data_IF_467840632134
#
_entry.id   IF_467840632134
#
_cell.length_a   1.000
_cell.length_b   1.000
_cell.length_c   1.000
_cell.angle_alpha   90.00
_cell.angle_beta   90.00
_cell.angle_gamma   90.00
#
_symmetry.space_group_name_H-M   'P 1'
#
loop_
_entity.id
_entity.type
_entity.pdbx_description
1 polymer ?
#
# COMPACT_ATOMS: atom_id res chain seq x y z
N UNK A 1 -20.70 -21.27 9.52
CA UNK A 1 -21.04 -20.97 8.05
C UNK A 1 -19.56 -21.09 7.45
N UNK A 2 -19.25 -21.90 6.51
CA UNK A 2 -17.76 -22.35 5.49
C UNK A 2 -18.18 -20.75 4.94
N UNK A 3 -16.62 -20.20 4.40
CA UNK A 3 -17.53 -18.95 3.92
C UNK A 3 -16.87 -19.65 2.10
N UNK A 4 -17.51 -18.81 0.77
CA UNK A 4 -18.02 -19.20 -0.36
C UNK A 4 -16.44 -18.92 -0.86
N UNK A 5 -16.62 -20.02 -1.93
CA UNK A 5 -15.15 -19.87 -3.15
C UNK A 5 -14.68 -18.32 -3.34
N UNK A 6 -15.51 -17.49 -3.47
CA UNK A 6 -15.54 -16.36 -4.12
C UNK A 6 -14.71 -15.36 -2.78
N UNK A 7 -15.49 -15.47 -1.48
CA UNK A 7 -14.98 -14.62 -0.40
C UNK A 7 -13.43 -14.93 -0.39
N UNK A 8 -13.38 -16.51 0.00
CA UNK A 8 -11.98 -17.11 0.37
C UNK A 8 -10.85 -16.46 -0.98
N UNK A 9 -11.47 -16.57 -2.23
CA UNK A 9 -10.23 -15.75 -2.91
C UNK A 9 -9.92 -14.64 -3.02
N UNK A 10 -11.14 -13.48 -2.74
CA UNK A 10 -11.37 -11.85 -2.47
C UNK A 10 -10.48 -11.95 -1.27
N UNK A 11 -10.48 -12.50 -0.16
CA UNK A 11 -9.73 -12.97 0.80
C UNK A 11 -8.27 -12.86 1.02
N UNK A 12 -7.68 -13.81 0.11
CA UNK A 12 -6.68 -14.54 0.04
C UNK A 12 -5.79 -13.96 -1.18
N UNK A 13 -6.23 -12.56 -2.07
CA UNK A 13 -5.76 -11.68 -2.72
C UNK A 13 -5.12 -10.64 -2.23
N UNK A 14 -6.35 -10.03 -1.14
CA UNK A 14 -5.56 -9.05 0.00
C UNK A 14 -4.85 -9.26 0.92
N UNK A 15 -5.14 -10.84 1.49
CA UNK A 15 -3.31 -10.70 2.78
C UNK A 15 -2.64 -10.91 1.70
N UNK A 16 -2.36 -11.71 0.72
CA UNK A 16 -1.35 -11.88 -0.13
C UNK A 16 -0.46 -10.19 -0.78
N UNK A 17 -1.25 -8.79 -1.17
CA UNK A 17 -1.18 -7.70 -0.79
C UNK A 17 -0.59 -7.17 0.10
N UNK A 18 -0.98 -6.83 1.13
CA UNK A 18 -1.12 -6.52 2.54
C UNK A 18 0.70 -7.26 3.32
N UNK A 19 0.70 -8.32 2.73
CA UNK A 19 2.03 -8.75 3.46
C UNK A 19 2.49 -10.02 2.11
N UNK A 20 3.07 -9.52 1.04
CA UNK A 20 3.69 -10.17 0.10
C UNK A 20 4.81 -10.71 0.30
N UNK A 21 5.18 -11.95 -0.07
CA UNK A 21 6.33 -12.60 0.51
C UNK A 21 7.32 -12.19 -0.26
N UNK A 22 7.15 -11.63 -1.64
CA UNK A 22 8.55 -10.70 -2.38
C UNK A 22 7.47 -10.30 -3.20
N UNK A 23 7.90 -9.05 -4.48
CA UNK A 23 7.55 -7.80 -5.18
C UNK A 23 6.64 -8.48 -5.95
N UNK A 24 7.02 -10.03 -6.96
CA UNK A 24 6.65 -10.46 -8.00
C UNK A 24 5.33 -11.13 -7.52
N UNK A 25 4.89 -11.48 -6.17
CA UNK A 25 3.91 -12.08 -5.86
C UNK A 25 2.71 -11.11 -5.67
N UNK A 26 3.00 -9.74 -5.59
CA UNK A 26 2.23 -8.92 -5.18
C UNK A 26 1.73 -8.16 -6.89
N UNK A 27 2.53 -8.22 -7.58
CA UNK A 27 2.49 -8.23 -9.12
C UNK A 27 1.76 -8.76 -10.06
N UNK A 28 1.47 -10.62 -9.73
CA UNK A 28 0.83 -11.30 -10.48
C UNK A 28 -0.45 -11.49 -9.85
N UNK A 29 -0.91 -10.84 -8.06
CA UNK A 29 -2.28 -11.09 -8.21
C UNK A 29 -3.36 -9.73 -8.33
N UNK A 30 -2.48 -9.21 -9.36
CA UNK A 30 -3.01 -7.64 -10.11
C UNK A 30 -3.27 -7.58 -11.45
N UNK A 31 -4.99 -7.11 -11.79
CA UNK A 31 -5.48 -6.93 -13.33
C UNK A 31 -4.02 -6.24 -14.30
N UNK A 32 -4.07 -6.79 -14.99
CA UNK A 32 -2.93 -5.63 -15.81
C UNK A 32 -3.52 -4.22 -16.48
N UNK A 33 -4.21 -3.82 -16.18
CA UNK A 33 -5.09 -2.37 -16.06
C UNK A 33 -5.15 -2.08 -14.42
N UNK A 34 -4.81 -2.85 -13.83
CA UNK A 34 -5.12 -2.21 -12.29
C UNK A 34 -4.36 -0.79 -12.20
N UNK A 35 -5.03 -0.03 -10.94
CA UNK A 35 -4.58 1.52 -10.72
C UNK A 35 -4.26 0.96 -9.10
N UNK A 36 -3.40 2.09 -8.69
CA UNK A 36 -2.95 2.00 -7.32
C UNK A 36 -2.79 3.36 -6.81
N UNK A 37 -2.65 4.46 -5.60
CA UNK A 37 -2.64 5.08 -5.21
C UNK A 37 -3.05 5.48 -3.91
N UNK A 38 -3.42 6.63 -3.22
CA UNK A 38 -3.24 7.30 -1.89
C UNK A 38 -4.97 7.57 -1.62
N UNK A 39 -6.06 7.17 -1.10
CA UNK A 39 -7.65 7.85 -0.79
C UNK A 39 -7.72 9.15 0.06
N UNK A 40 -7.07 9.85 0.82
CA UNK A 40 -6.69 11.00 1.24
C UNK A 40 -7.10 12.26 0.33
N UNK A 41 -8.20 12.76 0.21
CA UNK A 41 -8.42 14.01 -0.49
C UNK A 41 -7.86 14.69 -0.19
N UNK A 42 -7.39 15.13 0.96
CA UNK A 42 -6.67 16.60 1.42
C UNK A 42 -5.23 16.22 1.44
N UNK A 43 -4.37 15.25 2.17
CA UNK A 43 -3.14 15.27 1.86
C UNK A 43 -2.75 15.01 0.69
N UNK A 44 -3.45 14.26 0.02
CA UNK A 44 -2.88 13.86 -0.99
C UNK A 44 -2.95 15.08 -2.26
N UNK A 45 -4.05 16.57 -1.68
CA UNK A 45 -4.22 17.62 -2.58
C UNK A 45 -2.87 18.75 -2.10
N UNK A 46 -2.12 18.06 -0.95
CA UNK A 46 -1.27 19.19 -0.17
C UNK A 46 0.32 18.48 -1.07
N UNK A 47 0.51 17.38 -1.12
CA UNK A 47 1.76 16.27 -1.30
C UNK A 47 1.86 15.77 -2.20
N UNK A 48 2.37 16.31 -3.62
CA UNK A 48 2.62 16.19 -5.16
C UNK A 48 3.09 14.32 -5.63
N UNK A 49 3.80 14.69 -4.58
CA UNK A 49 4.48 12.74 -4.30
C UNK A 49 3.17 11.88 -4.02
N UNK A 50 1.97 12.39 -3.56
CA UNK A 50 0.84 11.09 -3.32
C UNK A 50 0.11 11.38 -4.50
N UNK A 51 -0.02 12.54 -5.30
CA UNK A 51 -1.11 12.86 -6.51
C UNK A 51 -1.10 11.53 -7.59
N UNK A 52 -1.78 11.13 -8.40
CA UNK A 52 -2.03 10.79 -8.98
C UNK A 52 -2.41 9.18 -9.20
N UNK A 53 -2.74 8.39 -10.01
CA UNK A 53 -2.95 7.35 -9.72
C UNK A 53 -1.44 6.22 -10.51
N UNK A 54 -1.20 5.23 -10.10
CA UNK A 54 -0.04 4.48 -10.50
C UNK A 54 -0.69 3.36 -11.05
N UNK A 55 -0.16 3.03 -12.63
CA UNK A 55 -0.17 1.40 -13.09
C UNK A 55 0.68 0.18 -12.45
N UNK A 56 0.52 -0.78 -12.90
CA UNK A 56 2.05 -1.82 -12.31
C UNK A 56 3.10 -1.33 -12.25
N UNK A 57 3.43 -1.08 -13.79
CA UNK A 57 4.99 -0.53 -13.99
C UNK A 57 4.79 0.61 -12.82
N UNK A 58 4.77 1.62 -12.47
CA UNK A 58 4.74 2.79 -11.56
C UNK A 58 4.22 2.61 -9.99
N UNK A 59 3.87 1.04 -10.05
CA UNK A 59 3.47 0.63 -8.64
C UNK A 59 4.83 0.07 -8.42
N UNK A 60 5.42 -1.14 -9.32
CA UNK A 60 6.27 -1.74 -9.20
C UNK A 60 7.13 -0.44 -8.83
N UNK A 61 7.92 0.59 -9.36
CA UNK A 61 8.73 1.74 -9.19
C UNK A 61 9.07 2.55 -8.26
N UNK A 62 7.37 2.47 -7.58
CA UNK A 62 7.35 3.07 -6.36
C UNK A 62 7.82 2.05 -5.01
N UNK A 63 7.65 0.81 -5.60
CA UNK A 63 7.98 -0.12 -4.27
C UNK A 63 9.68 -0.04 -4.31
N UNK A 64 10.59 -0.22 -5.07
CA UNK A 64 11.63 -0.73 -5.71
C UNK A 64 12.52 0.80 -4.94
N UNK A 65 11.90 2.17 -5.64
CA UNK A 65 13.05 3.47 -4.93
C UNK A 65 12.53 3.45 -3.80
N UNK A 66 11.50 3.16 -3.11
CA UNK A 66 11.33 3.13 -1.74
C UNK A 66 12.24 2.26 -0.76
N UNK A 67 13.03 0.68 -1.39
CA UNK A 67 13.33 0.15 -0.54
C UNK A 67 14.60 -0.20 0.15
N UNK A 68 15.44 1.10 -0.39
CA UNK A 68 17.07 1.56 -0.21
C UNK A 68 17.16 2.63 0.50
N UNK A 69 15.68 2.84 1.36
CA UNK A 69 15.86 3.87 2.55
C UNK A 69 14.81 3.51 3.58
N UNK A 70 14.26 2.46 3.66
CA UNK A 70 13.67 1.94 4.77
C UNK A 70 13.50 0.17 4.89
N UNK A 71 13.12 -0.13 5.76
CA UNK A 71 12.75 -1.52 5.81
C UNK A 71 11.60 -1.95 6.39
N UNK A 72 10.55 -2.56 6.37
CA UNK A 72 9.55 -2.81 7.14
C UNK A 72 8.95 -4.06 7.11
N UNK A 73 8.63 -4.36 8.34
CA UNK A 73 7.31 -5.19 8.66
C UNK A 73 6.07 -4.81 8.11
N UNK A 74 4.76 -5.99 8.51
CA UNK A 74 3.78 -6.00 8.33
C UNK A 74 2.90 -7.04 8.95
N UNK A 75 2.12 -6.13 9.70
CA UNK A 75 1.09 -6.79 10.80
C UNK A 75 -0.37 -6.39 10.08
N UNK A 76 -1.17 -7.35 9.35
CA UNK A 76 -2.70 -7.53 9.28
C UNK A 76 -3.78 -7.82 10.30
N UNK A 77 -4.35 -6.68 10.82
CA UNK A 77 -5.21 -7.00 12.03
C UNK A 77 -6.32 -7.39 11.40
N UNK A 78 -7.09 -7.18 10.44
CA UNK A 78 -8.54 -7.31 9.85
C UNK A 78 -8.61 -7.27 9.32
N UNK A 79 -9.13 -8.03 7.93
CA UNK A 79 -9.46 -8.16 6.42
C UNK A 79 -11.19 -8.23 6.51
N UNK A 80 -11.79 -7.15 5.98
CA UNK A 80 -13.40 -7.34 5.44
C UNK A 80 -13.60 -7.43 4.23
N UNK A 81 -14.70 -8.24 3.89
CA UNK A 81 -15.01 -8.37 2.27
C UNK A 81 -16.51 -8.58 2.21
N UNK A 82 -16.43 -7.64 1.19
CA UNK A 82 -17.75 -7.41 0.44
C UNK A 82 -17.80 -8.39 -0.98
N UNK A 83 -18.20 -9.46 -0.79
CA UNK A 83 -18.17 -10.59 -1.87
C UNK A 83 -19.37 -9.97 -3.05
N UNK A 84 -20.76 -9.22 -3.05
CA UNK A 84 -21.33 -8.90 -3.52
C UNK A 84 -21.15 -7.41 -4.53
N UNK A 85 -20.21 -6.61 -3.50
CA UNK A 85 -19.70 -5.62 -4.43
C UNK A 85 -18.18 -6.11 -4.70
N UNK A 86 -17.45 -7.05 -4.46
CA UNK A 86 -15.90 -7.15 -4.91
C UNK A 86 -15.34 -6.20 -4.69
N UNK A 87 -15.21 -5.72 -3.36
CA UNK A 87 -14.44 -5.48 -2.49
C UNK A 87 -13.99 -5.70 -1.09
N UNK A 88 -12.61 -5.07 -0.77
CA UNK A 88 -11.95 -5.17 0.51
C UNK A 88 -11.45 -4.05 1.52
N UNK A 89 -11.67 -4.35 2.45
CA UNK A 89 -10.48 -3.38 3.20
C UNK A 89 -9.76 -4.14 4.43
N UNK A 90 -8.51 -3.82 4.57
CA UNK A 90 -7.45 -4.23 5.38
C UNK A 90 -6.86 -3.10 6.32
N UNK A 91 -7.17 -3.74 7.70
CA UNK A 91 -6.67 -2.30 8.64
C UNK A 91 -5.29 -3.19 8.97
N UNK A 92 -4.37 -2.94 8.70
CA UNK A 92 -2.92 -3.04 8.91
C UNK A 92 -1.51 -1.97 9.78
N UNK A 93 -0.64 -3.08 10.10
CA UNK A 93 0.22 -1.62 10.57
C UNK A 93 1.49 -2.48 9.73
N UNK A 94 2.05 -1.01 9.23
CA UNK A 94 3.87 -1.06 9.10
C UNK A 94 4.81 -0.89 10.29
N UNK A 95 5.67 -1.71 9.87
CA UNK A 95 6.36 -1.19 11.00
C UNK A 95 7.76 -0.74 10.41
N UNK A 96 8.32 0.54 10.15
CA UNK A 96 9.41 1.13 8.93
C UNK A 96 10.55 1.63 10.31
N UNK A 97 11.08 1.12 9.64
CA UNK A 97 13.02 1.40 10.11
C UNK A 97 13.59 1.84 8.94
N UNK A 98 13.58 3.28 9.16
CA UNK A 98 14.66 4.22 8.17
C UNK A 98 15.90 3.16 7.67
N UNK A 99 16.81 3.14 6.93
CA UNK A 99 17.71 2.47 6.83
C UNK A 99 18.83 3.23 7.42
N UNK A 100 19.91 2.66 8.04
CA UNK A 100 20.85 3.72 8.78
C UNK A 100 20.43 4.32 10.25
N UNK A 101 19.21 3.99 10.50
CA UNK A 101 18.31 4.25 11.99
C UNK A 101 18.25 3.08 12.95
N UNK A 102 17.99 2.97 14.17
CA UNK A 102 17.81 2.02 14.69
C UNK A 102 16.25 2.10 15.40
N UNK A 103 15.70 3.39 15.32
CA UNK A 103 13.87 4.18 15.11
C UNK A 103 13.04 3.02 14.43
N UNK A 104 12.38 2.36 15.14
CA UNK A 104 10.96 1.86 14.16
C UNK A 104 10.03 2.47 14.80
N UNK A 105 8.91 3.29 14.00
CA UNK A 105 7.64 3.98 13.56
C UNK A 105 6.49 2.75 12.88
N UNK A 106 6.16 3.13 13.50
CA UNK A 106 4.61 2.27 13.20
C UNK A 106 3.78 3.34 12.41
N UNK A 107 3.22 2.59 11.24
CA UNK A 107 2.32 3.49 10.67
C UNK A 107 1.39 2.49 10.70
N UNK A 108 -0.03 3.09 11.16
CA UNK A 108 -1.17 1.91 10.95
C UNK A 108 -1.64 2.96 9.34
N UNK A 109 -2.13 1.93 8.81
CA UNK A 109 -2.94 2.10 8.00
C UNK A 109 -4.19 1.29 7.40
N UNK A 110 -5.39 1.52 6.15
CA UNK A 110 -6.17 0.87 6.00
C UNK A 110 -5.68 1.06 4.16
N UNK A 111 -5.89 -0.45 3.87
CA UNK A 111 -6.20 -0.45 2.07
C UNK A 111 -7.60 -0.51 2.34
N UNK A 112 -8.27 -0.36 0.94
CA UNK A 112 -9.25 -0.68 -0.07
C UNK A 112 -8.76 -1.08 -1.02
N UNK A 113 -10.04 -2.16 -1.44
CA UNK A 113 -9.34 -2.70 -2.63
C UNK A 113 -10.50 -2.81 -3.59
N UNK A 114 -10.55 -2.90 -4.88
CA UNK A 114 -11.72 -3.71 -5.93
C UNK A 114 -11.19 -4.27 -6.81
N UNK A 115 -12.03 -5.51 -7.00
CA UNK A 115 -11.52 -6.62 -7.54
C UNK A 115 -12.07 -6.89 -9.03
N UNK A 116 -11.43 -7.85 -10.14
CA UNK A 116 -11.87 -7.66 -11.26
C UNK A 116 -13.62 -8.50 -11.44
N UNK A 117 -14.32 -8.27 -11.97
CA UNK A 117 -15.83 -9.29 -12.32
C UNK A 117 -15.73 -9.88 -12.80
N UNK A 118 -14.63 -10.93 -13.07
CA UNK A 118 -14.63 -12.23 -13.40
C UNK A 118 -15.19 -13.22 -13.19
N UNK A 119 -15.98 -14.18 -13.73
CA UNK A 119 -17.02 -15.27 -13.84
C UNK A 119 -16.74 -16.34 -13.24
N UNK A 120 -15.13 -16.36 -13.85
CA UNK A 120 -14.11 -17.86 -13.19
C UNK A 120 -13.21 -17.14 -12.18
N UNK A 121 -13.62 -17.85 -10.88
CA UNK A 121 -13.10 -17.44 -9.58
C UNK A 121 -11.35 -17.61 -9.49
N UNK A 122 -10.87 -18.08 -10.26
CA UNK A 122 -9.71 -18.37 -10.62
C UNK A 122 -9.08 -17.18 -11.01
N UNK A 123 -9.45 -16.94 -11.67
CA UNK A 123 -9.12 -15.74 -12.73
C UNK A 123 -9.48 -14.24 -11.65
N UNK A 124 -10.01 -14.06 -10.47
CA UNK A 124 -10.22 -12.85 -10.23
C UNK A 124 -8.38 -12.22 -9.48
N UNK A 125 -8.84 -11.21 -10.12
CA UNK A 125 -7.28 -10.08 -9.76
C UNK A 125 -7.58 -8.67 -9.02
N UNK A 126 -6.92 -8.41 -8.40
CA UNK A 126 -7.10 -6.93 -7.87
C UNK A 126 -6.88 -5.97 -8.83
N UNK A 127 -8.13 -5.06 -9.06
CA UNK A 127 -8.34 -4.21 -10.05
C UNK A 127 -7.76 -2.62 -9.39
N UNK A 128 -7.92 -2.68 -8.26
CA UNK A 128 -7.24 -1.13 -7.54
C UNK A 128 -6.97 -1.41 -5.95
N UNK A 129 -6.09 -0.65 -5.93
CA UNK A 129 -5.82 -0.57 -4.27
C UNK A 129 -4.99 0.38 -3.82
N UNK A 130 -6.24 1.28 -3.08
CA UNK A 130 -6.17 2.65 -2.45
C UNK A 130 -5.60 2.43 -0.83
N UNK A 131 -4.77 3.08 -0.93
CA UNK A 131 -4.00 3.20 0.74
C UNK A 131 -4.13 4.98 1.18
N UNK A 132 -4.45 4.18 2.68
CA UNK A 132 -5.05 5.21 3.57
C UNK A 132 -3.81 5.13 4.94
N UNK A 133 -2.88 5.88 4.65
CA UNK A 133 -1.46 6.03 5.66
C UNK A 133 -2.13 7.00 7.23
N UNK A 134 -1.10 6.64 8.03
CA UNK A 134 -1.07 7.39 9.01
C UNK A 134 0.02 8.96 8.55
N UNK A 135 -0.39 9.72 8.47
CA UNK A 135 0.67 10.79 7.99
C UNK A 135 1.47 11.14 8.37
N UNK A 136 1.09 11.54 10.46
CA UNK A 136 2.13 11.65 11.11
C UNK A 136 3.03 10.81 11.04
N UNK A 137 2.85 9.46 11.26
CA UNK A 137 4.24 8.13 11.49
C UNK A 137 4.97 8.49 9.84
N UNK A 138 4.53 8.80 8.95
CA UNK A 138 5.01 9.00 7.89
C UNK A 138 5.92 9.85 7.52
N UNK A 139 5.50 10.91 7.88
CA UNK A 139 6.19 12.51 8.03
C UNK A 139 7.24 12.02 8.85
N UNK A 140 7.36 11.35 10.18
CA UNK A 140 8.55 10.80 11.04
C UNK A 140 9.16 10.00 10.25
N UNK A 141 8.62 8.55 9.39
CA UNK A 141 9.59 8.26 9.00
C UNK A 141 10.57 9.25 8.04
N UNK A 142 9.76 9.98 7.12
CA UNK A 142 10.35 10.50 6.55
C UNK A 142 11.75 11.48 6.74
N UNK A 143 11.58 12.18 7.73
CA UNK A 143 12.21 13.38 8.57
C UNK A 143 13.57 12.39 8.53
N UNK A 144 13.72 11.43 9.45
CA UNK A 144 14.49 10.48 9.87
C UNK A 144 15.39 10.18 8.61
N UNK A 145 14.65 9.55 7.67
CA UNK A 145 15.28 9.14 6.04
C UNK A 145 16.29 10.18 5.54
N UNK A 146 15.98 11.60 5.65
CA UNK A 146 16.56 12.37 4.94
C UNK A 146 17.38 13.02 6.43
N UNK A 147 17.51 12.71 6.85
CA UNK A 147 18.63 13.03 8.09
C UNK A 147 19.44 12.22 7.97
N UNK A 148 19.95 11.41 7.43
CA UNK A 148 20.60 10.04 7.21
C UNK A 148 21.01 9.84 5.21
N UNK A 149 20.35 10.04 4.86
CA UNK A 149 20.41 9.80 3.32
C UNK A 149 20.15 11.55 2.77
N UNK A 150 20.07 12.49 3.24
CA UNK A 150 19.86 13.75 2.55
C UNK A 150 18.36 14.01 1.72
N UNK A 151 18.13 14.52 0.58
CA UNK A 151 17.14 14.59 -0.08
C UNK A 151 16.83 13.25 -0.83
N UNK A 152 15.54 12.78 -0.88
CA UNK A 152 15.38 11.45 -0.91
C UNK A 152 15.21 12.29 -2.82
N UNK A 153 15.56 10.67 -3.65
CA UNK A 153 15.38 10.83 -5.19
C UNK A 153 13.99 11.09 -5.50
N UNK A 154 13.69 12.00 -6.33
CA UNK A 154 12.48 12.50 -7.30
C UNK A 154 11.68 11.71 -7.24
N UNK A 155 12.29 10.73 -7.98
CA UNK A 155 11.52 9.34 -8.51
C UNK A 155 10.57 8.09 -6.70
N UNK A 156 11.45 8.95 -6.00
CA UNK A 156 10.59 8.05 -4.59
C UNK A 156 9.16 8.45 -4.05
N UNK A 157 8.06 8.09 -4.15
CA UNK A 157 6.66 8.50 -4.21
C UNK A 157 6.05 7.93 -2.65
N UNK A 158 4.93 8.02 -2.34
CA UNK A 158 4.55 7.56 -1.21
C UNK A 158 4.90 8.37 0.30
N UNK A 159 4.23 7.75 1.72
CA UNK A 159 4.19 8.39 2.48
C UNK A 159 6.03 9.23 3.16
N UNK A 160 6.65 8.01 3.13
CA UNK A 160 8.28 8.65 2.99
C UNK A 160 8.32 9.99 2.80
N UNK A 161 8.16 10.39 1.12
CA UNK A 161 8.10 11.46 0.52
C UNK A 161 7.08 12.70 0.94
N UNK A 162 6.15 12.78 2.31
CA UNK A 162 5.23 13.52 2.67
C UNK A 162 6.03 14.27 3.70
N UNK A 163 5.80 16.08 2.75
CA UNK A 163 6.87 17.04 3.58
C UNK A 163 5.41 18.28 3.96
N UNK A 164 4.46 17.68 4.05
CA UNK A 164 3.24 18.87 4.66
C UNK A 164 2.43 17.70 5.52
N UNK A 165 2.24 18.01 7.06
CA UNK A 165 1.27 17.70 7.80
C UNK A 165 0.83 18.79 8.29
N UNK A 166 -0.78 19.32 8.29
CA UNK A 166 -1.38 20.45 8.79
C UNK A 166 -1.10 20.05 10.65
N UNK A 167 -0.94 20.78 11.46
CA UNK A 167 -0.92 20.35 12.42
C UNK A 167 -2.29 20.78 13.69
#
# INVERSE_FOLDING_TARGET
>A
MTPSPLYSKLFSLCEAHCNPPELDTILSIRSTDARHGWGHNRLVSLNPSLQGLMDNEGFKAHLLTTGPYLTATAKVHDIVVDEHQRKASARMSYFLKPTGSDEVVENDLIWTFKFTDDEDIDKVLIRESIEFVDASANFRVGRVAKQIHGELNKDVRGGIAITVIET
#
